data_IF_630410327869
#
_entry.id   IF_630410327869
#
_cell.length_a   1.000
_cell.length_b   1.000
_cell.length_c   1.000
_cell.angle_alpha   90.00
_cell.angle_beta   90.00
_cell.angle_gamma   90.00
#
_symmetry.space_group_name_H-M   'P 1'
#
loop_
_entity.id
_entity.type
_entity.pdbx_description
1 polymer ?
#
# COMPACT_ATOMS: atom_id res chain seq x y z
N UNK A 1 4.16 -41.99 -8.17
CA UNK A 1 3.64 -41.11 -7.91
C UNK A 1 4.66 -40.81 -6.77
N UNK A 2 5.35 -40.23 -6.88
CA UNK A 2 6.64 -39.32 -5.83
C UNK A 2 5.83 -38.47 -5.28
N UNK A 3 6.21 -38.51 -3.92
CA UNK A 3 5.89 -37.60 -2.91
C UNK A 3 6.31 -35.94 -3.07
N UNK A 4 5.32 -35.23 -2.87
CA UNK A 4 5.25 -33.78 -2.67
C UNK A 4 6.44 -33.58 -1.51
N UNK A 5 7.51 -33.18 -2.23
CA UNK A 5 8.10 -32.73 -1.32
C UNK A 5 7.73 -31.57 -0.56
N UNK A 6 7.47 -31.28 1.31
CA UNK A 6 6.75 -31.02 2.07
C UNK A 6 7.51 -29.14 1.63
N UNK A 7 6.28 -28.74 1.48
CA UNK A 7 6.20 -27.21 1.06
C UNK A 7 7.13 -26.52 2.18
N UNK A 8 8.49 -25.70 1.48
CA UNK A 8 8.92 -24.78 2.28
C UNK A 8 7.56 -24.20 3.05
N UNK A 9 8.27 -23.14 4.17
CA UNK A 9 7.52 -22.64 4.81
C UNK A 9 7.29 -21.11 3.73
N UNK A 10 6.04 -20.94 4.08
CA UNK A 10 5.28 -19.96 2.75
C UNK A 10 6.15 -18.08 2.95
N UNK A 11 6.73 -17.97 2.60
CA UNK A 11 7.81 -16.83 2.36
C UNK A 11 6.21 -15.54 2.70
N UNK A 12 6.64 -14.50 3.77
CA UNK A 12 6.10 -13.52 4.09
C UNK A 12 6.84 -12.51 3.47
N UNK A 13 5.74 -11.64 2.88
CA UNK A 13 6.18 -10.59 2.25
C UNK A 13 6.09 -9.48 3.51
N UNK A 14 7.45 -8.59 3.24
CA UNK A 14 7.16 -7.63 4.55
C UNK A 14 6.63 -6.50 4.24
N UNK A 15 5.61 -6.23 5.36
CA UNK A 15 4.96 -4.79 5.01
C UNK A 15 5.51 -3.79 4.97
N UNK A 16 5.27 -1.92 4.75
CA UNK A 16 6.30 -1.25 4.67
C UNK A 16 6.23 -0.67 6.20
N UNK A 17 5.36 -0.89 7.06
CA UNK A 17 5.49 -0.62 8.23
C UNK A 17 6.59 -1.45 8.85
N UNK A 18 7.07 -2.73 8.92
CA UNK A 18 8.07 -3.54 9.42
C UNK A 18 8.95 -3.51 9.00
N UNK A 19 9.35 -2.70 7.50
CA UNK A 19 10.15 -2.45 6.51
C UNK A 19 11.13 -0.93 6.94
N UNK A 20 10.44 0.07 7.38
CA UNK A 20 10.61 0.97 7.84
C UNK A 20 9.95 1.80 9.07
N UNK A 21 10.80 1.90 10.00
CA UNK A 21 10.33 2.64 11.16
C UNK A 21 9.91 4.34 11.57
N UNK A 22 10.54 4.76 10.13
CA UNK A 22 10.20 5.96 10.18
C UNK A 22 8.54 6.27 9.09
N UNK A 23 8.57 5.13 8.30
CA UNK A 23 6.93 5.27 7.76
C UNK A 23 5.78 4.74 8.38
N UNK A 24 6.25 3.64 9.55
CA UNK A 24 5.26 3.29 10.19
C UNK A 24 5.11 4.63 11.44
N UNK A 25 5.82 4.90 12.05
CA UNK A 25 5.79 6.41 13.06
C UNK A 25 5.08 7.61 12.42
N UNK A 26 5.51 7.95 11.06
CA UNK A 26 4.32 8.46 10.25
C UNK A 26 3.31 8.10 10.04
N UNK A 27 2.51 6.95 9.51
CA UNK A 27 1.24 6.29 9.63
C UNK A 27 0.68 6.53 10.62
N UNK A 28 1.61 5.90 12.23
CA UNK A 28 0.49 6.01 13.21
C UNK A 28 0.50 7.82 13.93
N UNK A 29 1.60 8.80 13.96
CA UNK A 29 1.33 9.69 13.79
C UNK A 29 0.04 10.39 13.04
N UNK A 30 0.00 10.15 11.58
CA UNK A 30 -1.48 10.49 11.01
C UNK A 30 -2.27 10.61 11.84
N UNK A 31 -2.70 9.10 12.09
CA UNK A 31 -2.97 8.15 13.00
C UNK A 31 -4.02 9.16 13.98
N UNK A 32 -3.18 9.43 15.06
CA UNK A 32 -2.77 10.18 16.51
C UNK A 32 -3.76 11.72 16.05
N UNK A 33 -3.33 12.43 14.85
CA UNK A 33 -4.07 13.68 14.31
C UNK A 33 -5.17 13.60 13.61
N UNK A 34 -5.61 12.48 13.55
CA UNK A 34 -6.73 12.39 12.81
C UNK A 34 -8.12 11.82 13.88
N UNK A 35 -7.42 11.00 15.42
CA UNK A 35 -8.45 11.03 16.59
C UNK A 35 -8.50 12.26 17.15
N UNK A 36 -7.57 13.00 17.16
CA UNK A 36 -7.14 14.65 17.36
C UNK A 36 -8.64 15.61 17.08
N UNK A 37 -8.14 15.60 16.06
CA UNK A 37 -8.95 16.59 15.37
C UNK A 37 -10.38 16.06 14.78
N UNK A 38 -10.91 14.31 15.13
CA UNK A 38 -12.36 14.23 15.40
C UNK A 38 -13.00 14.62 16.84
N UNK A 39 -11.97 14.23 17.91
CA UNK A 39 -12.19 15.03 19.40
C UNK A 39 -12.23 16.62 19.49
N UNK A 40 -11.63 17.32 18.77
CA UNK A 40 -12.03 18.84 18.55
C UNK A 40 -12.91 19.28 17.62
N UNK A 41 -13.22 18.51 16.80
CA UNK A 41 -14.73 18.87 15.69
C UNK A 41 -16.08 18.66 16.99
N UNK A 42 -15.88 17.30 17.71
CA UNK A 42 -16.96 17.09 18.65
C UNK A 42 -16.93 18.41 19.42
N UNK A 43 -15.65 18.38 20.45
CA UNK A 43 -16.12 20.06 21.69
C UNK A 43 -16.46 21.12 20.75
N UNK A 44 -15.42 21.53 19.49
CA UNK A 44 -16.74 22.50 18.50
C UNK A 44 -17.89 22.25 18.54
N UNK A 45 -18.83 21.28 17.89
CA UNK A 45 -19.88 21.20 18.05
C UNK A 45 -20.87 21.18 19.49
N UNK A 46 -20.29 20.59 20.67
CA UNK A 46 -20.40 21.02 21.60
C UNK A 46 -20.58 22.61 22.20
N UNK A 47 -19.79 22.73 21.88
CA UNK A 47 -19.59 24.62 22.26
C UNK A 47 -20.28 25.11 21.69
N UNK A 48 -20.81 25.28 20.24
CA UNK A 48 -21.64 26.06 19.48
C UNK A 48 -23.60 25.77 19.80
N UNK A 49 -23.39 24.08 20.58
CA UNK A 49 -24.93 23.97 21.46
C UNK A 49 -25.02 24.30 22.55
N UNK A 50 -23.53 24.76 23.47
CA UNK A 50 -23.64 25.46 24.83
C UNK A 50 -23.72 26.90 24.47
N UNK A 51 -23.36 27.86 23.55
CA UNK A 51 -23.53 28.91 23.23
C UNK A 51 -24.54 28.77 22.69
N UNK A 52 -25.82 28.43 21.47
CA UNK A 52 -27.17 28.68 21.30
C UNK A 52 -27.97 28.08 22.38
N UNK A 53 -27.57 27.11 23.26
CA UNK A 53 -28.53 26.78 25.10
C UNK A 53 -28.64 28.26 25.45
N UNK A 54 -27.42 29.08 25.60
CA UNK A 54 -27.56 30.21 26.70
C UNK A 54 -28.57 31.33 26.77
N UNK A 55 -29.04 31.94 26.84
CA UNK A 55 -30.48 32.91 27.12
C UNK A 55 -29.59 34.01 26.65
N UNK A 56 -30.36 35.00 26.04
CA UNK A 56 -29.92 36.33 25.63
C UNK A 56 -30.15 36.76 27.18
N UNK A 57 -29.26 37.30 27.69
CA UNK A 57 -28.38 38.60 28.81
C UNK A 57 -29.31 39.80 28.65
N UNK A 58 -30.41 39.47 29.29
CA UNK A 58 -31.59 40.85 29.87
C UNK A 58 -30.54 42.16 30.09
N UNK A 59 -29.78 42.40 30.29
CA UNK A 59 -28.64 42.91 30.55
C UNK A 59 -27.29 43.18 30.29
N UNK A 60 -26.45 44.46 30.34
CA UNK A 60 -25.17 44.07 29.87
C UNK A 60 -24.48 43.60 30.65
N UNK A 61 -22.92 42.82 30.84
CA UNK A 61 -22.22 42.35 31.86
C UNK A 61 -21.94 43.25 33.06
N UNK A 62 -21.77 44.37 32.58
CA UNK A 62 -21.68 45.52 33.72
C UNK A 62 -22.94 45.75 34.86
N UNK A 63 -24.03 45.52 34.17
CA UNK A 63 -25.22 46.00 34.65
C UNK A 63 -25.41 45.14 35.96
N UNK A 64 -25.24 43.79 34.98
CA UNK A 64 -25.41 42.54 35.67
C UNK A 64 -24.91 41.94 37.14
N UNK A 65 -23.21 42.65 36.67
CA UNK A 65 -22.35 42.61 37.88
C UNK A 65 -22.67 43.69 39.23
N UNK A 66 -23.30 44.90 38.62
CA UNK A 66 -23.94 45.74 39.69
C UNK A 66 -25.10 45.01 40.40
N UNK A 67 -26.16 44.60 39.93
CA UNK A 67 -27.61 43.78 40.27
C UNK A 67 -26.93 42.56 40.88
N UNK A 68 -25.69 42.04 40.92
CA UNK A 68 -25.30 40.59 41.79
C UNK A 68 -26.19 39.46 40.88
N UNK A 69 -26.22 39.29 39.40
CA UNK A 69 -26.72 38.04 39.16
C UNK A 69 -25.34 37.68 38.08
N UNK A 70 -25.73 36.30 38.08
CA UNK A 70 -24.67 35.22 38.29
C UNK A 70 -23.65 35.50 37.00
N UNK A 71 -22.50 35.55 36.67
CA UNK A 71 -21.96 36.06 35.29
C UNK A 71 -22.02 34.92 34.44
N UNK A 72 -22.06 35.80 33.15
CA UNK A 72 -22.59 35.17 31.57
C UNK A 72 -21.36 34.15 31.31
N UNK A 73 -21.53 32.76 31.15
CA UNK A 73 -21.01 32.30 30.59
C UNK A 73 -20.53 32.17 29.32
N UNK A 74 -20.80 32.73 28.60
CA UNK A 74 -21.01 32.69 27.21
C UNK A 74 -19.70 33.57 26.53
N UNK A 75 -19.26 34.53 26.73
CA UNK A 75 -17.58 35.03 26.89
C UNK A 75 -16.55 33.88 27.51
N UNK A 76 -16.87 33.19 27.21
CA UNK A 76 -15.60 32.31 28.17
C UNK A 76 -16.06 31.13 27.01
N UNK A 77 -17.37 30.80 26.76
CA UNK A 77 -17.98 29.81 25.74
C UNK A 77 -16.87 30.14 24.01
N UNK A 78 -17.12 31.53 24.10
CA UNK A 78 -16.72 32.00 22.55
C UNK A 78 -15.61 31.81 22.42
N UNK A 79 -14.53 32.27 23.90
CA UNK A 79 -13.16 32.04 23.61
C UNK A 79 -12.67 31.04 23.51
N UNK A 80 -12.74 29.36 24.30
CA UNK A 80 -12.70 28.32 23.57
C UNK A 80 -12.91 27.76 22.46
N UNK A 81 -14.33 28.14 21.77
CA UNK A 81 -14.40 27.56 20.49
C UNK A 81 -13.68 28.53 19.35
N UNK A 82 -13.25 29.65 20.10
CA UNK A 82 -12.03 30.35 18.78
C UNK A 82 -10.74 29.45 18.91
N UNK A 83 -10.31 29.21 20.33
CA UNK A 83 -8.88 28.19 20.49
C UNK A 83 -9.25 26.91 19.70
N UNK A 84 -10.01 26.15 20.34
CA UNK A 84 -10.48 24.81 19.13
C UNK A 84 -10.84 25.18 17.84
N UNK A 85 -11.25 26.26 17.27
CA UNK A 85 -11.10 26.03 15.85
C UNK A 85 -9.62 26.76 15.19
N UNK A 86 -8.74 27.13 15.93
CA UNK A 86 -7.54 27.44 15.64
C UNK A 86 -6.92 25.75 16.10
N UNK A 87 -7.02 25.39 16.83
CA UNK A 87 -6.48 23.58 16.70
C UNK A 87 -6.80 22.92 16.29
N UNK A 88 -7.63 23.06 15.06
CA UNK A 88 -8.25 22.29 14.15
C UNK A 88 -7.77 22.82 12.78
N UNK A 89 -7.52 24.25 12.44
CA UNK A 89 -6.41 24.47 11.58
C UNK A 89 -5.19 24.21 11.61
N UNK A 90 -4.79 23.86 12.53
CA UNK A 90 -3.33 23.51 13.22
C UNK A 90 -2.87 22.46 12.74
N UNK A 91 -4.07 21.17 13.08
CA UNK A 91 -4.34 19.93 12.97
C UNK A 91 -4.58 19.15 11.24
N UNK A 92 -5.34 19.93 10.52
CA UNK A 92 -5.20 19.68 9.33
C UNK A 92 -4.08 20.20 8.41
N UNK A 93 -3.34 21.53 8.97
CA UNK A 93 -2.02 21.87 8.19
C UNK A 93 -1.11 20.67 8.57
N UNK A 94 -1.24 20.20 9.85
CA UNK A 94 -0.05 19.36 10.40
C UNK A 94 -0.64 17.27 9.46
N UNK A 95 -1.37 17.60 9.29
CA UNK A 95 -2.05 16.18 8.53
C UNK A 95 -1.42 17.02 6.86
N UNK A 96 -1.56 17.52 6.35
CA UNK A 96 -1.43 18.07 5.44
C UNK A 96 0.42 17.57 4.89
N UNK A 97 1.25 18.06 5.87
CA UNK A 97 2.19 18.41 6.45
C UNK A 97 2.82 16.79 6.58
N UNK A 98 2.11 15.86 7.12
CA UNK A 98 2.59 14.41 7.43
C UNK A 98 2.42 13.68 6.02
N UNK A 99 0.98 13.79 5.21
CA UNK A 99 0.93 13.26 4.17
C UNK A 99 1.99 13.21 2.95
N UNK A 100 2.32 14.75 2.98
CA UNK A 100 3.88 14.39 2.16
C UNK A 100 4.85 13.93 2.62
N UNK A 101 5.27 13.64 4.14
CA UNK A 101 6.53 12.69 4.45
C UNK A 101 5.93 11.74 4.48
N UNK A 102 4.89 10.67 4.44
CA UNK A 102 4.03 9.62 4.22
C UNK A 102 5.07 9.14 2.53
N UNK A 103 4.56 9.99 1.89
CA UNK A 103 4.53 9.57 0.38
C UNK A 103 6.30 9.43 -0.15
N UNK A 104 6.80 10.41 0.71
CA UNK A 104 8.66 10.56 0.83
C UNK A 104 8.93 9.45 1.02
N UNK A 105 8.55 8.82 2.81
CA UNK A 105 8.80 7.82 3.25
C UNK A 105 8.59 6.57 3.06
N UNK A 106 7.32 6.29 1.94
CA UNK A 106 6.89 5.17 1.08
C UNK A 106 7.87 4.65 0.11
N UNK A 107 8.47 5.42 -0.27
CA UNK A 107 9.74 5.26 -1.54
C UNK A 107 10.85 4.22 -0.68
N UNK A 108 11.47 5.25 0.32
CA UNK A 108 12.64 4.19 0.84
C UNK A 108 12.59 3.65 1.72
N UNK A 109 11.24 3.02 2.18
CA UNK A 109 10.10 1.77 2.82
C UNK A 109 10.47 0.74 1.68
N UNK A 110 9.54 0.79 0.67
CA UNK A 110 9.69 0.00 -0.93
C UNK A 110 11.25 -0.08 -0.99
N UNK A 111 12.13 -0.06 -1.00
CA UNK A 111 13.23 0.03 -1.79
C UNK A 111 13.91 -0.86 -0.30
N UNK A 112 13.31 -0.60 1.09
CA UNK A 112 14.15 -1.49 1.98
C UNK A 112 13.17 -2.61 1.61
N UNK A 113 12.13 -2.84 1.35
CA UNK A 113 11.16 -4.11 1.34
C UNK A 113 11.31 -4.87 0.20
N UNK A 114 12.08 -4.54 -0.84
CA UNK A 114 12.24 -5.03 -2.33
C UNK A 114 13.88 -5.50 -1.72
N UNK A 115 14.47 -4.65 -1.34
CA UNK A 115 15.69 -5.49 -1.41
C UNK A 115 15.62 -7.08 -0.44
N UNK A 116 14.48 -6.73 0.56
CA UNK A 116 14.51 -8.05 1.51
C UNK A 116 13.83 -9.00 0.67
N UNK A 117 13.44 -8.89 -0.56
CA UNK A 117 12.41 -10.00 -1.10
C UNK A 117 13.10 -10.35 -2.23
N UNK A 118 14.40 -9.46 -2.45
CA UNK A 118 15.20 -9.84 -3.95
C UNK A 118 15.54 -11.20 -3.72
N UNK A 119 16.00 -11.89 -3.11
CA UNK A 119 16.87 -12.89 -2.78
C UNK A 119 15.21 -14.24 -3.05
N UNK A 120 14.46 -13.88 -2.94
CA UNK A 120 13.62 -14.99 -2.90
C UNK A 120 13.00 -15.02 -4.20
N UNK A 121 12.44 -14.08 -4.59
CA UNK A 121 12.29 -13.28 -6.06
C UNK A 121 13.48 -13.37 -7.29
N UNK A 122 14.57 -13.89 -7.14
CA UNK A 122 14.93 -14.74 -7.66
C UNK A 122 15.32 -15.67 -7.80
N UNK A 123 15.15 -16.43 -6.86
CA UNK A 123 15.13 -17.54 -6.45
C UNK A 123 13.91 -18.20 -6.99
N UNK A 124 12.91 -17.55 -7.18
CA UNK A 124 11.22 -18.02 -7.80
C UNK A 124 11.13 -18.20 -9.06
N UNK A 125 12.03 -16.82 -9.67
CA UNK A 125 12.78 -16.36 -11.42
C UNK A 125 13.42 -17.52 -12.00
N UNK A 126 14.66 -18.22 -11.37
CA UNK A 126 15.04 -19.30 -11.51
C UNK A 126 14.25 -20.31 -11.92
N UNK A 127 13.61 -21.03 -10.93
CA UNK A 127 13.01 -21.79 -11.43
C UNK A 127 11.78 -21.54 -12.31
N UNK A 128 11.43 -20.31 -12.52
CA UNK A 128 10.59 -19.95 -13.65
C UNK A 128 11.35 -20.27 -15.01
N UNK A 129 12.66 -19.92 -14.97
CA UNK A 129 13.79 -19.74 -16.38
C UNK A 129 14.22 -21.02 -16.50
N UNK A 130 14.50 -22.11 -15.58
CA UNK A 130 14.82 -23.66 -15.80
C UNK A 130 13.35 -24.28 -15.93
N UNK A 131 12.30 -24.10 -15.88
CA UNK A 131 11.08 -24.71 -16.02
C UNK A 131 10.97 -24.17 -18.00
N UNK A 132 11.06 -22.92 -18.17
CA UNK A 132 11.27 -22.55 -19.76
C UNK A 132 12.01 -22.88 -20.61
N UNK A 133 13.29 -22.57 -20.13
CA UNK A 133 14.42 -23.33 -20.86
C UNK A 133 14.08 -25.30 -21.09
N UNK A 134 13.00 -25.77 -19.90
CA UNK A 134 13.43 -27.52 -20.04
C UNK A 134 11.97 -27.39 -21.09
N UNK A 135 11.53 -26.65 -21.29
CA UNK A 135 10.12 -26.57 -22.31
C UNK A 135 10.49 -26.18 -23.44
N UNK A 136 11.25 -24.97 -23.96
CA UNK A 136 11.66 -25.28 -24.77
C UNK A 136 12.66 -26.36 -25.79
N UNK A 137 13.79 -26.62 -24.93
CA UNK A 137 14.45 -27.92 -24.78
C UNK A 137 13.44 -29.11 -25.39
N UNK A 138 12.10 -29.50 -24.66
CA UNK A 138 11.07 -30.38 -24.98
C UNK A 138 10.70 -30.17 -26.46
N UNK A 139 10.28 -28.74 -27.07
CA UNK A 139 9.37 -28.46 -27.96
C UNK A 139 10.37 -28.98 -28.72
N UNK A 140 11.65 -28.44 -28.99
CA UNK A 140 12.46 -28.55 -29.85
C UNK A 140 13.00 -30.52 -30.52
N UNK A 141 12.65 -30.76 -29.50
CA UNK A 141 12.99 -32.72 -29.71
C UNK A 141 11.33 -33.12 -30.71
N UNK A 142 10.38 -32.44 -29.74
CA UNK A 142 9.12 -32.47 -30.89
C UNK A 142 8.80 -31.99 -31.90
N UNK A 143 9.27 -31.15 -32.21
CA UNK A 143 9.56 -30.52 -33.33
C UNK A 143 10.34 -31.48 -34.56
N UNK A 144 11.74 -31.49 -34.16
CA UNK A 144 12.75 -32.28 -34.69
C UNK A 144 12.21 -34.01 -35.36
N UNK A 145 11.58 -34.65 -34.30
CA UNK A 145 10.77 -35.50 -35.09
C UNK A 145 9.67 -35.20 -35.55
N UNK A 146 8.85 -34.40 -35.93
CA UNK A 146 7.66 -34.41 -37.03
C UNK A 146 8.97 -33.58 -38.03
N UNK A 147 9.99 -33.21 -38.09
CA UNK A 147 10.40 -32.66 -39.11
C UNK A 147 11.17 -34.08 -40.06
N UNK A 148 11.67 -34.99 -38.93
CA UNK A 148 12.34 -36.25 -39.40
C UNK A 148 11.34 -37.29 -40.10
N UNK A 149 10.05 -37.75 -39.72
CA UNK A 149 9.08 -37.47 -40.25
C UNK A 149 8.76 -36.79 -41.40
N UNK A 150 8.45 -35.95 -41.94
CA UNK A 150 8.44 -35.35 -42.81
C UNK A 150 9.27 -35.47 -44.01
N UNK A 151 10.58 -35.35 -43.43
CA UNK A 151 11.85 -35.65 -44.33
C UNK A 151 11.90 -37.39 -44.75
N UNK A 152 11.15 -38.03 -44.28
CA UNK A 152 11.28 -39.32 -45.03
C UNK A 152 9.59 -39.59 -45.64
N UNK A 153 9.18 -38.76 -45.97
CA UNK A 153 8.06 -38.73 -46.69
C UNK A 153 6.76 -39.61 -45.91
N UNK A 154 6.97 -39.91 -44.71
CA UNK A 154 5.79 -40.51 -43.65
C UNK A 154 4.42 -39.34 -43.73
N UNK A 155 3.22 -39.93 -43.18
CA UNK A 155 2.17 -39.17 -43.50
C UNK A 155 1.78 -38.87 -42.11
N UNK A 156 2.18 -37.53 -41.49
CA UNK A 156 1.97 -37.33 -40.81
C UNK A 156 0.37 -37.24 -40.05
N UNK A 157 -0.85 -37.63 -40.93
CA UNK A 157 -1.94 -37.42 -40.61
C UNK A 157 -2.10 -38.43 -39.95
N UNK A 158 -2.17 -39.21 -39.72
CA UNK A 158 -2.03 -40.52 -38.64
C UNK A 158 -1.76 -39.75 -37.61
N UNK A 159 -0.86 -39.28 -36.87
CA UNK A 159 -0.45 -38.74 -35.82
C UNK A 159 -1.02 -37.67 -35.55
N UNK A 160 -2.00 -36.81 -36.36
CA UNK A 160 -2.87 -35.36 -35.89
C UNK A 160 -1.83 -34.71 -35.13
N UNK A 161 -0.54 -34.26 -35.70
CA UNK A 161 0.48 -33.09 -35.13
C UNK A 161 -0.50 -31.96 -34.47
N UNK A 162 0.53 -31.90 -32.91
CA UNK A 162 -0.09 -30.60 -32.39
C UNK A 162 1.48 -29.95 -31.91
N UNK A 163 1.67 -28.83 -32.48
CA UNK A 163 2.63 -27.99 -32.39
C UNK A 163 2.37 -26.73 -31.22
N UNK A 164 3.63 -26.71 -30.73
CA UNK A 164 3.62 -26.06 -29.90
C UNK A 164 4.08 -24.33 -29.50
N UNK A 165 2.93 -23.67 -30.42
CA UNK A 165 3.34 -22.26 -31.27
C UNK A 165 3.57 -21.18 -29.61
N UNK A 166 2.85 -21.07 -28.60
CA UNK A 166 2.87 -20.50 -27.97
C UNK A 166 4.22 -20.12 -27.12
N UNK A 167 5.38 -21.40 -27.01
CA UNK A 167 6.29 -21.28 -26.61
C UNK A 167 7.58 -20.38 -27.65
N UNK A 168 7.48 -19.60 -28.53
CA UNK A 168 8.04 -18.59 -29.56
C UNK A 168 8.78 -17.57 -28.76
N UNK A 169 7.70 -17.17 -27.78
CA UNK A 169 7.76 -16.22 -26.54
C UNK A 169 9.10 -16.66 -25.31
N UNK A 170 9.15 -17.22 -25.01
CA UNK A 170 10.07 -18.57 -24.29
C UNK A 170 11.59 -17.92 -24.34
N UNK A 171 12.00 -17.52 -25.59
CA UNK A 171 13.82 -17.01 -25.91
C UNK A 171 13.32 -15.38 -25.82
N UNK A 172 12.08 -14.88 -25.85
CA UNK A 172 12.48 -13.36 -25.26
C UNK A 172 12.04 -12.93 -24.06
N UNK A 173 11.45 -14.35 -23.41
CA UNK A 173 11.30 -13.97 -21.72
C UNK A 173 12.42 -13.95 -21.04
N UNK A 174 13.74 -15.35 -21.46
CA UNK A 174 14.37 -15.50 -21.26
C UNK A 174 15.51 -13.96 -21.18
N UNK A 175 15.79 -13.38 -22.46
CA UNK A 175 16.26 -12.11 -22.73
C UNK A 175 16.26 -10.97 -22.06
N UNK A 176 15.01 -10.95 -21.70
CA UNK A 176 14.50 -9.94 -20.72
C UNK A 176 14.75 -10.48 -19.45
N UNK A 177 14.99 -11.25 -19.13
CA UNK A 177 15.13 -11.45 -17.69
C UNK A 177 16.89 -11.27 -17.20
N UNK A 178 17.61 -11.72 -18.46
CA UNK A 178 19.48 -11.95 -18.50
C UNK A 178 18.79 -10.43 -18.68
N UNK A 179 18.70 -9.24 -19.28
CA UNK A 179 18.63 -7.81 -19.53
C UNK A 179 18.60 -7.03 -18.27
N UNK A 180 17.46 -7.69 -17.79
CA UNK A 180 17.17 -6.76 -16.31
C UNK A 180 18.29 -7.39 -15.03
N UNK A 181 19.25 -8.31 -15.53
CA UNK A 181 20.38 -8.17 -15.06
C UNK A 181 19.79 -10.07 -14.13
N UNK A 182 19.66 -10.94 -14.03
CA UNK A 182 19.17 -11.75 -13.51
C UNK A 182 19.80 -13.11 -14.49
N UNK A 183 20.45 -13.74 -13.54
CA UNK A 183 21.28 -14.47 -14.12
C UNK A 183 20.37 -16.12 -14.10
N UNK A 184 20.02 -16.13 -15.33
CA UNK A 184 19.12 -16.85 -15.89
C UNK A 184 19.98 -17.80 -16.36
#
# INVERSE_FOLDING_TARGET
>A
MAPLKKSADEFIVPTLETSSQEYSSLVARRQELSELLSSLNREAADLDTKIAAQPQAAHSASVSRLLGDPEDAVPNLRKRRREVSGEITDCETALGVIAKRIVAARDVASKTACAAVRGEYGRRLGVLCEAAKALEAARAQHDSLLDDLEREDINLGYLRPVRAHFVEKVAYFLKECAEAGHNV
#
